data_IF_700656715493
#
_entry.id   IF_700656715493
#
_cell.length_a   1.000
_cell.length_b   1.000
_cell.length_c   1.000
_cell.angle_alpha   90.00
_cell.angle_beta   90.00
_cell.angle_gamma   90.00
#
_symmetry.space_group_name_H-M   'P 1'
#
loop_
_entity.id
_entity.type
_entity.pdbx_description
1 polymer ?
#
# COMPACT_ATOMS: atom_id res chain seq x y z
N UNK A 1 -6.69 -6.89 -22.95
CA UNK A 1 -6.10 -5.48 -22.67
C UNK A 1 -5.51 -6.29 -21.28
N UNK A 2 -4.12 -5.46 -20.44
CA UNK A 2 -3.79 -6.41 -19.67
C UNK A 2 -4.40 -5.67 -18.21
N UNK A 3 -4.49 -6.56 -17.21
CA UNK A 3 -5.53 -6.31 -15.76
C UNK A 3 -5.03 -5.20 -15.30
N UNK A 4 -5.58 -4.77 -14.57
CA UNK A 4 -5.10 -3.97 -13.29
C UNK A 4 -5.56 -4.12 -11.93
N UNK A 5 -4.78 -3.87 -11.28
CA UNK A 5 -4.73 -3.88 -10.14
C UNK A 5 -5.45 -3.02 -9.47
N UNK A 6 -6.64 -2.66 -8.55
CA UNK A 6 -7.00 -1.01 -7.97
C UNK A 6 -7.33 -1.16 -6.38
N UNK A 7 -6.92 -0.09 -6.04
CA UNK A 7 -6.54 0.14 -4.59
C UNK A 7 -7.97 0.76 -4.81
N UNK A 8 -8.77 0.89 -3.67
CA UNK A 8 -10.26 1.59 -3.93
C UNK A 8 -10.39 1.81 -2.02
N UNK A 9 -10.40 3.11 -2.09
CA UNK A 9 -11.23 3.79 -0.96
C UNK A 9 -12.38 4.27 -1.06
N UNK A 10 -13.40 3.69 -0.93
CA UNK A 10 -15.06 3.55 -1.16
C UNK A 10 -15.61 4.44 -0.38
N UNK A 11 -15.25 4.68 0.93
CA UNK A 11 -15.43 5.82 1.70
C UNK A 11 -14.45 6.66 2.42
N UNK A 12 -14.53 7.72 3.26
CA UNK A 12 -13.48 8.27 3.78
C UNK A 12 -13.61 8.24 5.17
N UNK A 13 -14.63 7.58 5.65
CA UNK A 13 -15.02 7.62 7.28
C UNK A 13 -13.50 6.49 8.24
N UNK A 14 -13.36 7.45 9.24
CA UNK A 14 -12.26 6.22 9.69
C UNK A 14 -12.23 6.44 11.40
N UNK A 15 -12.15 5.25 12.08
CA UNK A 15 -12.30 5.77 13.46
C UNK A 15 -11.29 5.90 14.38
N UNK A 16 -9.76 6.14 13.33
CA UNK A 16 -8.58 6.79 14.21
C UNK A 16 -8.33 8.18 13.38
N UNK A 17 -7.39 8.56 14.19
CA UNK A 17 -6.68 10.01 13.81
C UNK A 17 -5.27 10.11 14.01
N UNK A 18 -4.99 8.94 12.85
CA UNK A 18 -3.41 9.02 12.88
C UNK A 18 -2.80 9.89 12.13
N UNK A 19 -1.49 10.77 12.62
CA UNK A 19 -1.27 11.91 12.17
C UNK A 19 -0.39 11.76 11.02
N UNK A 20 0.17 10.42 10.87
CA UNK A 20 1.05 10.07 9.52
C UNK A 20 0.09 9.83 7.87
N UNK A 21 -1.36 9.74 8.67
CA UNK A 21 -2.18 9.25 7.36
C UNK A 21 -2.46 10.06 6.18
N UNK A 22 -1.73 9.05 4.98
CA UNK A 22 -1.98 9.89 4.25
C UNK A 22 -2.74 10.40 3.16
N UNK A 23 -4.06 9.87 3.89
CA UNK A 23 -5.59 10.60 3.26
C UNK A 23 -6.18 11.14 4.16
N UNK A 24 -5.86 11.66 5.21
CA UNK A 24 -6.18 12.68 6.43
C UNK A 24 -7.18 13.38 5.98
N UNK A 25 -6.43 14.67 4.89
CA UNK A 25 -7.47 15.58 4.61
C UNK A 25 -8.31 15.59 3.78
N UNK A 26 -8.19 14.25 3.04
CA UNK A 26 -9.45 14.33 1.97
C UNK A 26 -10.45 13.45 2.09
N UNK A 27 -9.93 12.90 3.67
CA UNK A 27 -11.69 12.68 4.57
C UNK A 27 -12.32 13.74 5.05
N UNK A 28 -12.02 14.95 5.22
CA UNK A 28 -12.66 15.99 5.23
C UNK A 28 -13.49 16.35 4.31
N UNK A 29 -13.20 16.85 2.83
CA UNK A 29 -13.49 17.29 2.18
C UNK A 29 -14.56 16.80 1.12
N UNK A 30 -13.94 15.44 1.30
CA UNK A 30 -14.86 13.93 0.68
C UNK A 30 -16.33 13.64 0.45
N UNK A 31 -17.41 13.84 -0.18
CA UNK A 31 -18.40 13.51 -0.42
C UNK A 31 -18.44 11.62 -1.22
N UNK A 32 -18.59 10.34 -0.37
CA UNK A 32 -18.75 9.62 -0.49
C UNK A 32 -19.86 8.97 -1.13
N UNK A 33 -19.37 8.30 -2.45
CA UNK A 33 -20.27 7.92 -3.57
C UNK A 33 -21.26 6.57 -3.13
N UNK A 34 -22.95 6.51 -3.75
CA UNK A 34 -23.60 5.74 -3.20
C UNK A 34 -23.41 4.12 -3.48
N UNK A 35 -23.55 3.22 -3.10
CA UNK A 35 -23.87 1.47 -3.53
C UNK A 35 -23.84 1.29 -4.48
N UNK A 36 -24.14 1.74 -5.86
CA UNK A 36 -25.02 1.96 -6.89
C UNK A 36 -24.07 2.63 -7.93
N UNK A 37 -23.10 3.40 -7.43
CA UNK A 37 -22.27 4.06 -8.42
C UNK A 37 -20.98 3.38 -8.30
N UNK A 38 -20.65 2.41 -7.41
CA UNK A 38 -19.49 1.39 -7.01
C UNK A 38 -20.05 -0.17 -7.68
N UNK A 39 -21.45 -0.43 -7.62
CA UNK A 39 -21.78 -1.25 -8.95
C UNK A 39 -21.44 -1.30 -10.38
N UNK A 40 -21.74 0.09 -10.42
CA UNK A 40 -22.51 0.08 -11.69
C UNK A 40 -20.97 0.26 -12.61
N UNK A 41 -20.02 0.70 -11.73
CA UNK A 41 -18.15 1.10 -11.98
C UNK A 41 -17.66 -0.64 -12.17
N UNK A 42 -18.42 -1.77 -11.23
CA UNK A 42 -17.63 -3.01 -11.22
C UNK A 42 -17.93 -3.74 -12.79
N UNK A 43 -19.55 -3.49 -12.53
CA UNK A 43 -20.51 -3.51 -14.01
C UNK A 43 -19.35 -3.72 -15.39
N UNK A 44 -19.43 -2.22 -15.45
CA UNK A 44 -18.64 -1.38 -16.70
C UNK A 44 -17.17 -1.82 -17.18
N UNK A 45 -16.65 -2.26 -15.65
CA UNK A 45 -15.01 -2.45 -15.60
C UNK A 45 -14.24 -4.01 -15.44
N UNK A 46 -15.28 -4.61 -15.20
CA UNK A 46 -14.89 -5.67 -14.45
C UNK A 46 -13.60 -6.74 -15.24
N UNK A 47 -14.13 -6.92 -16.50
CA UNK A 47 -13.31 -7.72 -17.25
C UNK A 47 -11.58 -7.51 -17.46
N UNK A 48 -11.77 -6.12 -16.69
CA UNK A 48 -9.86 -5.35 -17.12
C UNK A 48 -9.39 -5.34 -15.46
N UNK A 49 -10.55 -5.77 -14.47
CA UNK A 49 -10.01 -5.63 -13.08
C UNK A 49 -9.40 -7.02 -12.62
N UNK A 50 -8.30 -7.35 -11.92
CA UNK A 50 -7.82 -8.62 -11.63
C UNK A 50 -8.14 -8.65 -10.10
N UNK A 51 -7.73 -7.78 -8.86
CA UNK A 51 -7.93 -7.36 -7.90
C UNK A 51 -8.36 -6.05 -7.54
N UNK A 52 -8.84 -6.19 -6.45
CA UNK A 52 -9.40 -5.20 -5.45
C UNK A 52 -8.90 -4.82 -4.08
N UNK A 53 -7.88 -3.80 -3.55
CA UNK A 53 -7.60 -3.77 -2.31
C UNK A 53 -8.38 -2.56 -1.67
N UNK A 54 -9.27 -3.00 -0.86
CA UNK A 54 -9.92 -1.79 -0.09
C UNK A 54 -8.80 -1.30 0.72
N UNK A 55 -8.72 0.16 0.69
CA UNK A 55 -7.93 1.03 1.89
C UNK A 55 -8.09 2.33 1.77
N UNK A 56 -8.04 2.84 2.41
CA UNK A 56 -8.26 4.40 2.63
C UNK A 56 -9.79 4.48 3.76
N UNK A 57 -9.65 5.16 4.94
CA UNK A 57 -10.65 5.72 5.78
C UNK A 57 -11.03 3.62 6.21
N UNK A 58 -11.24 3.66 7.45
CA UNK A 58 -11.50 2.11 7.92
C UNK A 58 -13.07 1.56 7.01
N UNK A 59 -13.25 0.39 5.35
CA UNK A 59 -13.89 0.51 4.99
C UNK A 59 -15.45 -0.54 6.23
N UNK A 60 -14.44 -1.49 6.87
CA UNK A 60 -15.80 -1.78 8.03
C UNK A 60 -16.60 -1.37 8.68
N UNK A 61 -16.05 0.26 8.75
CA UNK A 61 -17.54 0.99 9.09
C UNK A 61 -19.08 1.24 8.68
N UNK A 62 -18.57 0.48 7.29
CA UNK A 62 -20.16 0.71 6.17
C UNK A 62 -19.92 -0.80 5.89
N UNK A 63 -21.79 -0.47 6.12
CA UNK A 63 -22.10 -2.02 5.89
C UNK A 63 -22.30 -1.77 4.25
N UNK A 64 -22.39 -0.58 3.62
CA UNK A 64 -22.47 -0.72 2.18
C UNK A 64 -21.03 -1.09 1.68
N UNK A 65 -20.30 -0.96 1.98
CA UNK A 65 -18.89 -1.69 1.77
C UNK A 65 -19.10 -3.61 1.77
N UNK A 66 -19.54 -3.51 2.44
CA UNK A 66 -19.82 -5.61 2.95
C UNK A 66 -20.94 -5.85 1.68
N UNK A 67 -21.78 -5.17 1.15
CA UNK A 67 -22.74 -5.17 0.01
C UNK A 67 -21.96 -5.48 -1.03
N UNK A 68 -20.89 -4.68 -0.94
CA UNK A 68 -20.23 -4.16 -2.49
C UNK A 68 -19.23 -5.42 -2.85
N UNK A 69 -18.21 -6.02 -1.55
CA UNK A 69 -17.70 -7.05 -1.25
C UNK A 69 -18.38 -8.24 -1.32
N UNK A 70 -19.97 -8.69 -1.43
CA UNK A 70 -20.59 -9.54 -1.46
C UNK A 70 -20.77 -9.95 -2.82
N UNK A 71 -21.37 -7.98 -3.72
CA UNK A 71 -21.51 -7.99 -5.22
C UNK A 71 -21.19 -8.60 -5.59
N UNK A 72 -19.21 -8.14 -5.59
CA UNK A 72 -18.50 -8.52 -6.41
C UNK A 72 -18.17 -10.12 -6.41
N UNK A 73 -18.17 -10.61 -5.01
CA UNK A 73 -18.07 -11.93 -5.18
C UNK A 73 -18.88 -13.23 -5.57
N UNK A 74 -20.21 -12.41 -5.52
CA UNK A 74 -21.21 -13.20 -6.42
C UNK A 74 -21.35 -13.33 -7.67
N UNK A 75 -21.23 -12.16 -8.40
CA UNK A 75 -21.30 -11.72 -9.81
C UNK A 75 -20.06 -11.85 -10.66
N UNK A 76 -18.87 -11.41 -9.89
CA UNK A 76 -17.67 -11.62 -10.61
C UNK A 76 -16.39 -12.48 -9.61
N UNK A 77 -16.49 -13.90 -9.75
CA UNK A 77 -15.79 -14.47 -8.60
C UNK A 77 -14.26 -14.44 -8.69
N UNK A 78 -14.09 -14.22 -10.00
CA UNK A 78 -12.67 -14.16 -10.32
C UNK A 78 -11.64 -13.09 -10.18
N UNK A 79 -12.22 -12.00 -9.80
CA UNK A 79 -11.93 -10.45 -9.04
C UNK A 79 -11.53 -10.69 -7.92
N UNK A 80 -10.06 -11.01 -7.24
CA UNK A 80 -9.41 -11.10 -5.90
C UNK A 80 -9.86 -9.78 -5.03
N UNK A 81 -9.85 -9.67 -3.80
CA UNK A 81 -10.57 -8.78 -3.00
C UNK A 81 -9.76 -9.04 -1.78
N UNK A 82 -9.06 -8.12 -1.26
CA UNK A 82 -7.90 -7.68 -0.29
C UNK A 82 -8.97 -6.59 0.74
N UNK A 83 -8.27 -6.69 1.89
CA UNK A 83 -8.74 -5.52 2.67
C UNK A 83 -7.36 -4.90 3.55
N UNK A 84 -7.20 -3.64 3.78
CA UNK A 84 -6.45 -2.88 3.90
C UNK A 84 -6.84 -2.26 5.51
N UNK A 85 -6.78 -2.98 6.42
CA UNK A 85 -7.56 -2.22 8.11
C UNK A 85 -6.31 -1.50 8.79
N UNK A 86 -6.79 -1.24 9.75
CA UNK A 86 -6.42 -0.69 11.02
C UNK A 86 -6.81 -1.46 12.28
N UNK A 87 -7.49 -2.36 11.97
CA UNK A 87 -7.82 -3.48 13.00
C UNK A 87 -9.51 -3.64 13.27
N UNK A 88 -10.26 -2.51 13.45
CA UNK A 88 -11.46 -2.61 13.41
C UNK A 88 -12.63 -3.35 13.02
N UNK A 89 -11.78 -3.86 11.78
CA UNK A 89 -13.16 -5.14 11.24
C UNK A 89 -12.98 -6.36 12.05
N UNK A 90 -11.87 -6.26 12.63
CA UNK A 90 -11.82 -8.00 13.74
C UNK A 90 -13.62 -7.77 14.27
N UNK A 91 -13.29 -6.86 15.25
CA UNK A 91 -14.82 -6.32 15.83
C UNK A 91 -15.91 -5.89 15.18
N UNK A 92 -16.16 -5.35 13.90
CA UNK A 92 -17.30 -5.65 13.11
C UNK A 92 -17.22 -6.94 12.85
N UNK A 93 -16.71 -7.65 12.22
CA UNK A 93 -17.01 -9.34 12.02
C UNK A 93 -17.42 -10.23 12.74
N UNK A 94 -16.65 -9.78 14.09
CA UNK A 94 -17.18 -11.13 14.89
C UNK A 94 -18.59 -10.50 15.81
N UNK A 95 -18.90 -9.37 15.72
CA UNK A 95 -20.58 -8.75 16.36
C UNK A 95 -21.67 -8.87 15.25
N UNK A 96 -21.34 -8.84 14.08
CA UNK A 96 -22.43 -9.32 12.66
C UNK A 96 -22.07 -10.98 12.01
N UNK A 97 -23.11 -11.23 11.81
CA UNK A 97 -23.41 -12.56 11.48
C UNK A 97 -23.04 -13.02 9.74
N UNK A 98 -23.47 -11.55 9.33
CA UNK A 98 -24.19 -11.08 8.01
C UNK A 98 -22.65 -10.61 7.69
N UNK A 99 -21.80 -9.83 8.27
CA UNK A 99 -20.57 -9.59 7.70
C UNK A 99 -19.27 -10.41 8.39
N UNK A 100 -19.59 -11.63 9.00
CA UNK A 100 -19.08 -12.57 9.23
C UNK A 100 -19.04 -13.58 7.93
N UNK A 101 -20.23 -13.84 7.20
CA UNK A 101 -20.42 -14.88 5.98
C UNK A 101 -19.49 -13.64 4.95
N UNK A 102 -19.95 -12.31 4.78
CA UNK A 102 -19.76 -12.25 3.66
C UNK A 102 -17.55 -11.76 3.63
N UNK A 103 -16.94 -11.84 4.98
CA UNK A 103 -15.80 -11.65 5.22
C UNK A 103 -15.19 -13.19 4.96
N UNK A 104 -15.81 -14.50 5.43
CA UNK A 104 -15.30 -16.13 4.97
C UNK A 104 -15.34 -15.91 3.75
N UNK A 105 -16.50 -15.43 3.02
CA UNK A 105 -16.40 -15.70 1.23
C UNK A 105 -16.14 -15.12 0.30
N UNK A 106 -15.95 -13.16 1.02
CA UNK A 106 -15.77 -12.55 -0.14
C UNK A 106 -14.33 -11.78 0.11
N UNK A 107 -13.44 -12.05 0.98
CA UNK A 107 -12.26 -11.81 1.17
C UNK A 107 -11.07 -12.36 0.90
N UNK A 108 -9.92 -12.37 0.25
CA UNK A 108 -8.95 -13.03 -0.20
C UNK A 108 -7.92 -13.02 0.74
N UNK A 109 -7.35 -11.78 0.92
CA UNK A 109 -6.24 -11.44 1.86
C UNK A 109 -6.74 -9.85 2.84
N UNK A 110 -6.29 -10.08 3.93
CA UNK A 110 -5.88 -9.15 4.55
C UNK A 110 -4.88 -8.41 5.36
N UNK A 111 -4.64 -7.33 5.17
CA UNK A 111 -3.45 -6.39 5.90
C UNK A 111 -4.13 -5.86 6.77
N UNK A 112 -3.45 -6.21 8.52
CA UNK A 112 -3.48 -5.70 9.47
C UNK A 112 -2.31 -4.28 9.44
N UNK A 113 -2.90 -3.21 9.91
CA UNK A 113 -2.10 -2.08 10.22
C UNK A 113 -1.65 -2.45 11.81
N UNK A 114 -0.26 -2.81 11.74
CA UNK A 114 0.47 -2.84 13.02
C UNK A 114 1.85 -1.88 13.28
N UNK A 115 1.91 -0.51 13.61
CA UNK A 115 3.08 0.09 13.46
C UNK A 115 3.99 -0.41 14.76
N UNK A 116 3.74 -0.82 15.86
CA UNK A 116 4.52 -1.21 17.06
C UNK A 116 3.84 -2.68 17.61
N UNK A 117 5.19 -3.38 18.27
CA UNK A 117 4.98 -4.29 18.96
C UNK A 117 4.05 -3.93 20.70
N UNK A 118 4.35 -2.69 21.27
CA UNK A 118 4.11 -2.35 22.30
C UNK A 118 2.96 -1.62 22.12
N UNK A 119 1.77 -1.66 22.86
CA UNK A 119 0.09 -1.39 22.89
C UNK A 119 0.12 -0.15 22.90
N UNK A 120 1.08 0.59 24.04
CA UNK A 120 0.80 2.13 24.41
C UNK A 120 1.32 2.75 23.63
N UNK A 121 2.40 2.69 22.67
CA UNK A 121 3.14 2.89 21.83
C UNK A 121 2.01 3.11 20.26
N UNK A 122 1.26 1.98 20.09
CA UNK A 122 1.23 2.11 18.83
C UNK A 122 -0.52 2.72 18.92
N UNK A 123 -0.93 2.70 20.35
CA UNK A 123 -2.08 3.57 20.69
C UNK A 123 -2.09 5.05 20.25
N UNK A 124 -1.00 5.14 21.13
CA UNK A 124 -0.42 6.88 20.85
C UNK A 124 -0.28 7.16 19.53
N UNK A 125 0.89 6.60 18.88
CA UNK A 125 0.87 6.66 17.41
C UNK A 125 -0.25 6.61 16.35
N UNK A 126 -1.31 5.28 16.91
CA UNK A 126 -2.64 5.78 15.63
C UNK A 126 -3.43 6.47 16.38
N UNK A 127 -3.48 7.43 17.24
CA UNK A 127 -4.31 8.35 18.27
C UNK A 127 -5.77 7.56 18.14
N UNK A 128 -5.57 6.50 18.95
CA UNK A 128 -6.91 5.77 19.55
C UNK A 128 -6.51 4.59 20.19
N UNK A 129 -7.32 4.83 21.21
CA UNK A 129 -7.10 3.97 22.39
C UNK A 129 -7.08 2.64 22.62
N UNK A 130 -8.05 1.67 21.32
CA UNK A 130 -8.13 0.54 20.94
C UNK A 130 -7.32 0.21 20.05
N UNK A 131 -6.40 0.81 19.09
CA UNK A 131 -5.83 0.05 18.34
C UNK A 131 -4.98 -1.21 18.26
N UNK A 132 -4.28 -1.38 19.33
CA UNK A 132 -3.41 -2.28 19.57
C UNK A 132 -4.30 -3.11 19.28
N UNK A 133 -4.96 -3.53 20.24
CA UNK A 133 -6.37 -4.45 20.71
C UNK A 133 -7.32 -5.03 19.57
N UNK A 134 -7.36 -3.85 19.02
CA UNK A 134 -8.20 -4.58 17.41
C UNK A 134 -7.11 -4.73 16.54
N UNK A 135 -6.12 -4.47 16.46
CA UNK A 135 -5.13 -5.17 15.30
C UNK A 135 -5.20 -6.99 15.54
N UNK A 136 -4.64 -6.72 17.29
CA UNK A 136 -4.23 -8.17 17.69
C UNK A 136 -5.64 -8.57 17.81
N UNK A 137 -7.01 -8.87 17.34
CA UNK A 137 -8.24 -8.95 17.50
C UNK A 137 -8.84 -9.95 15.92
N UNK A 138 -8.06 -8.71 15.06
CA UNK A 138 -8.07 -8.59 13.74
C UNK A 138 -7.45 -9.99 13.54
N UNK A 139 -5.78 -9.88 13.69
CA UNK A 139 -5.22 -10.98 13.63
C UNK A 139 -5.43 -12.45 13.91
N UNK A 140 -6.10 -12.41 15.11
CA UNK A 140 -6.48 -13.58 15.58
C UNK A 140 -7.91 -14.31 14.46
N UNK A 141 -8.98 -13.18 14.75
CA UNK A 141 -9.60 -13.92 13.15
C UNK A 141 -9.64 -13.69 12.04
N UNK A 142 -8.12 -13.54 11.40
CA UNK A 142 -7.78 -13.81 10.27
C UNK A 142 -7.04 -15.37 10.14
N UNK A 143 -6.00 -15.78 11.13
CA UNK A 143 -5.75 -17.15 11.68
C UNK A 143 -6.83 -17.91 11.71
N UNK A 144 -8.21 -17.77 12.60
CA UNK A 144 -9.11 -18.59 12.75
C UNK A 144 -10.30 -18.87 11.53
N UNK A 145 -9.84 -18.24 10.53
CA UNK A 145 -10.67 -18.43 9.02
C UNK A 145 -9.40 -18.75 8.30
N UNK A 146 -8.07 -18.62 8.52
CA UNK A 146 -7.06 -19.39 7.43
C UNK A 146 -6.83 -18.14 6.59
N UNK A 147 -6.93 -16.91 6.44
CA UNK A 147 -6.79 -15.74 5.78
C UNK A 147 -5.57 -15.45 5.47
N UNK A 148 -4.89 -15.31 4.07
CA UNK A 148 -3.95 -14.79 4.10
C UNK A 148 -3.35 -13.88 4.63
N UNK A 149 -2.60 -13.07 5.84
CA UNK A 149 -2.34 -11.86 6.41
C UNK A 149 -1.10 -11.17 6.57
N UNK A 150 -1.00 -10.45 6.03
CA UNK A 150 -0.07 -9.24 5.94
C UNK A 150 0.02 -8.29 7.00
N UNK A 151 0.94 -8.08 7.79
CA UNK A 151 1.20 -7.11 8.99
C UNK A 151 1.65 -6.01 8.49
N UNK A 152 1.11 -5.05 8.18
CA UNK A 152 1.55 -3.63 7.49
C UNK A 152 2.38 -2.46 8.68
N UNK A 153 3.46 -2.08 8.26
CA UNK A 153 3.72 -1.02 9.34
C UNK A 153 4.76 -0.04 8.73
N UNK A 154 4.14 1.44 8.83
CA UNK A 154 5.22 2.29 8.58
C UNK A 154 6.54 2.55 8.33
N UNK A 155 7.47 2.69 7.38
CA UNK A 155 8.58 2.78 7.45
C UNK A 155 9.05 4.26 8.00
N UNK A 156 8.89 4.61 9.16
CA UNK A 156 9.60 5.94 9.88
C UNK A 156 10.56 5.78 10.63
N UNK A 157 11.20 7.02 10.58
CA UNK A 157 11.79 7.09 11.89
C UNK A 157 11.63 7.06 12.76
N UNK A 158 10.39 6.92 13.56
CA UNK A 158 9.97 6.61 14.76
C UNK A 158 9.96 5.14 15.27
N UNK A 159 9.81 4.79 13.83
CA UNK A 159 9.64 2.65 14.64
C UNK A 159 10.48 1.90 14.33
N UNK A 160 10.96 2.54 13.15
CA UNK A 160 12.69 1.45 12.36
C UNK A 160 13.41 1.05 13.26
N UNK A 161 13.38 0.60 14.62
CA UNK A 161 14.35 0.21 15.68
C UNK A 161 14.40 -1.14 16.01
N UNK A 162 15.41 -1.72 16.26
CA UNK A 162 15.47 -3.06 15.97
C UNK A 162 14.60 -3.70 17.25
N UNK A 163 14.32 -3.37 18.42
CA UNK A 163 13.39 -4.08 19.69
C UNK A 163 11.93 -4.15 18.96
N UNK A 164 11.26 -2.86 17.95
CA UNK A 164 9.84 -3.26 17.38
C UNK A 164 10.42 -3.91 16.45
N UNK A 165 10.85 -3.43 15.12
CA UNK A 165 11.19 -4.74 14.56
C UNK A 165 11.09 -6.03 14.93
N UNK A 166 12.08 -6.82 16.26
CA UNK A 166 11.82 -7.62 16.32
C UNK A 166 10.58 -8.41 17.02
N UNK A 167 9.97 -7.08 17.54
CA UNK A 167 8.48 -7.56 18.33
C UNK A 167 7.24 -7.84 17.49
N UNK A 168 7.97 -7.09 16.65
CA UNK A 168 6.48 -6.93 14.90
C UNK A 168 6.84 -8.41 14.15
N UNK A 169 8.18 -8.97 14.23
CA UNK A 169 8.22 -10.27 14.05
C UNK A 169 7.73 -11.38 14.44
N UNK A 170 7.84 -10.97 16.21
CA UNK A 170 7.39 -12.21 16.94
C UNK A 170 5.83 -12.32 17.08
N UNK A 171 5.14 -10.93 16.64
CA UNK A 171 3.44 -11.30 16.49
C UNK A 171 3.19 -12.33 15.33
N UNK A 172 3.86 -11.34 14.40
CA UNK A 172 3.81 -11.64 13.13
C UNK A 172 3.60 -13.45 12.82
N UNK A 173 5.55 -13.78 13.22
CA UNK A 173 5.53 -15.65 13.52
C UNK A 173 3.90 -16.00 14.28
N UNK A 174 3.73 -15.29 15.48
CA UNK A 174 2.62 -16.12 16.06
C UNK A 174 1.19 -16.22 15.77
N UNK A 175 1.09 -15.38 14.62
CA UNK A 175 -0.16 -15.39 13.91
C UNK A 175 0.03 -15.97 12.40
N UNK A 176 0.87 -16.17 11.92
CA UNK A 176 1.25 -16.78 10.56
C UNK A 176 0.87 -15.68 9.55
N UNK A 177 1.59 -15.00 9.88
CA UNK A 177 1.51 -13.45 8.83
C UNK A 177 2.93 -13.23 8.32
N UNK A 178 3.13 -12.52 7.06
CA UNK A 178 3.81 -11.72 6.37
C UNK A 178 4.15 -10.64 7.13
N UNK A 179 5.46 -9.71 6.77
CA UNK A 179 5.41 -8.62 7.43
C UNK A 179 5.49 -7.96 5.58
N UNK A 180 4.82 -6.79 5.89
CA UNK A 180 5.28 -5.51 5.12
C UNK A 180 5.27 -4.15 5.24
N UNK A 181 6.39 -3.38 4.90
CA UNK A 181 6.73 -2.05 4.97
C UNK A 181 6.70 -1.02 4.22
N UNK A 182 5.73 0.15 4.11
CA UNK A 182 5.15 1.00 3.68
C UNK A 182 6.43 2.19 3.86
N UNK A 183 7.58 2.71 3.36
CA UNK A 183 8.41 3.98 3.26
C UNK A 183 7.62 4.92 3.34
N UNK A 184 7.38 5.97 4.41
CA UNK A 184 6.38 7.03 4.68
C UNK A 184 6.50 7.95 3.83
N UNK A 185 5.90 8.59 2.99
CA UNK A 185 5.44 9.67 1.66
C UNK A 185 4.87 10.56 2.55
N UNK A 186 5.15 11.86 2.09
CA UNK A 186 4.53 13.35 2.77
C UNK A 186 3.63 13.85 1.76
N UNK A 187 2.67 12.80 1.09
CA UNK A 187 1.63 13.28 0.47
C UNK A 187 1.12 15.16 0.60
N UNK A 188 0.91 15.31 1.62
CA UNK A 188 0.87 17.41 1.78
C UNK A 188 2.12 17.97 1.51
N UNK A 189 3.34 17.12 0.98
CA UNK A 189 4.17 18.24 0.85
C UNK A 189 5.16 17.84 2.49
N UNK A 190 7.18 18.68 2.33
CA UNK A 190 7.49 18.64 3.02
C UNK A 190 7.32 19.72 4.39
N UNK A 191 6.98 19.81 5.41
CA UNK A 191 7.18 20.70 6.31
C UNK A 191 7.21 19.90 7.64
N UNK A 192 7.35 20.58 9.03
CA UNK A 192 7.52 20.33 10.10
C UNK A 192 6.71 18.98 10.47
N UNK A 193 5.37 19.03 10.21
CA UNK A 193 4.80 17.78 10.61
C UNK A 193 5.20 16.39 9.63
N UNK A 194 5.81 16.66 8.34
CA UNK A 194 6.24 15.78 7.98
C UNK A 194 7.07 15.27 8.19
N UNK A 195 8.44 16.02 8.56
CA UNK A 195 9.25 16.15 8.89
C UNK A 195 9.81 14.82 9.96
N UNK A 196 8.98 14.91 10.52
CA UNK A 196 8.79 14.21 12.24
C UNK A 196 8.87 12.74 11.74
N UNK A 197 8.08 12.19 10.25
CA UNK A 197 7.68 10.68 9.99
C UNK A 197 8.94 9.98 8.72
N UNK A 198 9.74 11.43 8.36
CA UNK A 198 10.86 10.86 7.23
C UNK A 198 11.93 10.29 7.51
N UNK A 199 12.19 9.02 7.17
CA UNK A 199 13.06 8.51 7.71
C UNK A 199 14.66 8.70 6.82
N UNK A 200 15.32 8.37 7.19
CA UNK A 200 16.54 8.34 6.24
C UNK A 200 16.84 7.31 5.38
N UNK A 201 17.60 7.39 4.16
CA UNK A 201 18.27 6.79 3.58
C UNK A 201 19.09 5.78 4.45
N UNK A 202 20.23 5.79 5.05
CA UNK A 202 20.90 5.06 5.91
C UNK A 202 20.10 4.23 6.82
N UNK A 203 18.88 4.48 7.50
CA UNK A 203 18.08 4.10 8.49
C UNK A 203 17.34 3.10 7.87
N UNK A 204 16.65 2.87 6.44
CA UNK A 204 15.87 2.21 6.05
C UNK A 204 16.95 0.96 5.23
N UNK A 205 18.28 1.61 5.07
CA UNK A 205 19.39 0.43 4.86
C UNK A 205 19.46 -0.61 5.39
N UNK A 206 19.89 -0.01 6.87
CA UNK A 206 20.51 -0.59 7.98
C UNK A 206 19.31 -1.46 8.54
N UNK A 207 18.11 -1.05 8.40
CA UNK A 207 16.94 -1.81 9.09
C UNK A 207 16.83 -2.79 7.90
N UNK A 208 16.69 -3.30 6.65
CA UNK A 208 16.40 -3.72 5.91
C UNK A 208 17.61 -4.60 6.06
N UNK A 209 19.18 -4.51 6.17
CA UNK A 209 19.95 -5.24 6.12
C UNK A 209 20.03 -5.97 7.47
N UNK A 210 19.69 -5.74 8.55
CA UNK A 210 19.09 -5.98 10.14
C UNK A 210 18.49 -6.95 9.93
N UNK A 211 17.20 -6.28 9.34
CA UNK A 211 15.72 -7.98 8.82
C UNK A 211 17.02 -9.03 7.99
N UNK A 212 17.55 -8.71 7.54
CA UNK A 212 18.16 -9.71 6.48
C UNK A 212 18.90 -10.66 6.87
N UNK A 213 19.60 -10.09 8.21
CA UNK A 213 20.67 -11.25 9.14
C UNK A 213 19.60 -12.21 9.90
N UNK A 214 18.59 -11.66 10.38
CA UNK A 214 17.59 -12.46 11.36
C UNK A 214 16.61 -13.52 10.49
N UNK A 215 15.82 -12.90 9.90
CA UNK A 215 14.98 -13.11 9.18
C UNK A 215 14.73 -12.76 7.61
N UNK A 216 13.72 -13.34 6.81
CA UNK A 216 13.21 -13.55 5.33
C UNK A 216 13.16 -12.03 4.59
N UNK A 217 13.89 -11.72 3.47
CA UNK A 217 13.15 -10.44 2.76
C UNK A 217 12.34 -11.48 1.24
N UNK A 218 11.36 -11.47 1.23
CA UNK A 218 10.61 -12.01 0.46
C UNK A 218 10.38 -11.33 -0.84
N UNK A 219 10.53 -9.74 -0.78
CA UNK A 219 10.54 -8.46 -1.84
C UNK A 219 10.83 -7.44 -1.91
N UNK A 220 11.49 -6.43 -2.60
CA UNK A 220 11.90 -5.37 -2.96
C UNK A 220 11.16 -4.88 -3.69
N UNK A 221 10.03 -3.71 -3.87
CA UNK A 221 9.50 -3.78 -5.08
C UNK A 221 9.38 -2.00 -4.88
N UNK A 222 10.56 -1.76 -4.16
CA UNK A 222 10.84 -0.42 -4.70
C UNK A 222 12.14 -0.26 -5.28
N UNK A 223 11.67 0.22 -6.44
CA UNK A 223 13.40 0.51 -7.76
C UNK A 223 14.73 0.94 -7.02
N UNK A 224 14.28 1.63 -6.29
CA UNK A 224 16.11 2.36 -5.85
C UNK A 224 16.35 1.89 -5.19
N UNK A 225 15.79 0.99 -3.70
CA UNK A 225 16.09 0.18 -2.85
C UNK A 225 16.40 -1.22 -3.78
N UNK A 226 15.64 -1.76 -4.23
CA UNK A 226 16.21 -3.35 -4.93
C UNK A 226 17.35 -3.06 -5.72
N UNK A 227 17.57 -1.81 -6.44
CA UNK A 227 18.72 -1.59 -6.98
C UNK A 227 19.93 -1.08 -6.49
N UNK A 228 20.11 -1.50 -5.13
CA UNK A 228 21.16 -0.94 -4.37
C UNK A 228 21.16 -2.05 -3.74
N UNK A 229 20.42 -2.54 -3.08
CA UNK A 229 20.83 -3.84 -2.17
C UNK A 229 20.37 -5.13 -2.42
N UNK A 230 19.71 -5.36 -3.77
CA UNK A 230 19.54 -6.74 -4.54
C UNK A 230 20.23 -6.95 -6.04
N UNK A 231 20.47 -5.47 -6.86
CA UNK A 231 20.93 -5.49 -8.06
C UNK A 231 20.62 -5.86 -8.69
N UNK A 232 19.03 -5.80 -8.68
CA UNK A 232 17.96 -6.36 -9.77
C UNK A 232 17.01 -5.23 -10.21
N UNK A 233 16.65 -5.20 -11.47
CA UNK A 233 15.35 -4.36 -11.65
C UNK A 233 14.43 -4.61 -11.00
N UNK A 234 13.33 -3.94 -10.45
CA UNK A 234 12.00 -4.23 -9.99
C UNK A 234 11.32 -3.35 -10.85
N UNK A 235 10.70 -3.49 -11.47
CA UNK A 235 9.56 -2.86 -12.22
C UNK A 235 8.82 -2.13 -11.14
N UNK A 236 8.87 -0.56 -11.43
CA UNK A 236 7.93 0.48 -10.21
C UNK A 236 6.65 0.01 -10.63
N UNK A 237 5.62 -0.83 -9.80
CA UNK A 237 4.78 -1.39 -9.35
C UNK A 237 3.46 -0.65 -10.25
N UNK A 238 3.51 0.54 -9.46
CA UNK A 238 2.78 2.00 -10.47
C UNK A 238 2.54 2.17 -11.53
N UNK A 239 3.58 1.54 -12.57
CA UNK A 239 3.77 2.13 -13.57
C UNK A 239 2.34 1.85 -14.76
N UNK A 240 1.96 0.02 -14.80
CA UNK A 240 1.56 -0.21 -15.78
C UNK A 240 0.38 -1.01 -15.72
N UNK A 241 0.46 -1.45 -13.79
CA UNK A 241 -0.77 -2.55 -13.97
C UNK A 241 -1.90 -1.84 -12.32
N UNK A 242 -1.54 -0.64 -11.93
CA UNK A 242 -2.37 -0.34 -10.80
C UNK A 242 -3.21 1.08 -11.16
N UNK A 243 -3.77 1.42 -10.26
CA UNK A 243 -5.04 2.45 -9.94
C UNK A 243 -5.68 2.98 -8.82
N UNK A 244 -5.90 4.32 -8.67
CA UNK A 244 -6.46 4.33 -6.89
C UNK A 244 -7.48 5.13 -7.41
N UNK A 245 -8.36 4.51 -7.32
CA UNK A 245 -9.96 4.98 -6.66
C UNK A 245 -10.27 5.85 -5.46
N UNK A 246 -10.29 7.13 -5.61
CA UNK A 246 -10.86 7.54 -3.99
C UNK A 246 -12.37 7.60 -3.50
N UNK A 247 -12.70 7.94 -2.78
CA UNK A 247 -14.11 7.80 -1.88
C UNK A 247 -15.42 8.97 -2.76
N UNK A 248 -14.81 9.86 -3.40
CA UNK A 248 -15.51 10.77 -4.55
C UNK A 248 -15.63 10.36 -5.92
N UNK A 249 -15.14 9.06 -6.06
CA UNK A 249 -14.96 8.42 -7.48
C UNK A 249 -13.69 9.07 -8.20
N UNK A 250 -12.82 9.50 -8.08
CA UNK A 250 -11.84 10.24 -8.48
C UNK A 250 -10.55 9.07 -8.82
N UNK A 251 -10.33 8.81 -10.05
CA UNK A 251 -9.22 7.94 -10.55
C UNK A 251 -7.80 8.40 -10.34
N UNK A 252 -6.81 7.97 -9.80
CA UNK A 252 -5.57 8.36 -9.76
C UNK A 252 -4.53 7.63 -10.43
N UNK A 253 -3.47 7.62 -10.19
CA UNK A 253 -2.20 6.50 -10.96
C UNK A 253 -1.62 6.11 -9.48
N UNK A 254 -1.86 6.28 -8.36
CA UNK A 254 -1.05 6.33 -7.39
C UNK A 254 -1.76 6.20 -6.12
N UNK A 255 -1.51 5.22 -5.46
CA UNK A 255 -1.94 5.34 -4.10
C UNK A 255 -1.80 6.53 -3.35
N UNK A 256 -0.41 7.02 -3.40
CA UNK A 256 -0.03 8.29 -2.68
C UNK A 256 -0.29 9.50 -3.46
N UNK A 257 -0.48 9.91 -4.67
CA UNK A 257 -0.99 11.02 -5.33
C UNK A 257 -2.17 11.20 -5.33
N UNK A 258 -2.77 11.68 -4.20
CA UNK A 258 -4.40 11.50 -4.20
C UNK A 258 -4.70 12.84 -4.24
N UNK A 259 -3.58 13.92 -4.90
CA UNK A 259 -4.30 15.33 -5.14
C UNK A 259 -5.23 15.64 -5.87
N UNK A 260 -6.15 16.50 -6.38
CA UNK A 260 -6.94 16.83 -7.31
C UNK A 260 -6.23 16.94 -8.44
N UNK A 261 -5.03 17.28 -8.65
CA UNK A 261 -4.11 17.72 -9.66
C UNK A 261 -3.76 16.62 -10.41
N UNK A 262 -3.77 15.27 -9.97
CA UNK A 262 -3.29 13.86 -10.54
C UNK A 262 -4.94 13.11 -10.98
N UNK A 263 -5.89 13.75 -10.67
CA UNK A 263 -7.11 12.70 -11.09
C UNK A 263 -6.82 13.10 -13.00
N UNK A 264 -7.46 11.72 -13.08
CA UNK A 264 -7.15 11.14 -14.55
C UNK A 264 -8.76 11.28 -14.98
N UNK A 265 -9.37 10.55 -14.18
CA UNK A 265 -11.03 10.33 -14.63
C UNK A 265 -11.49 9.94 -12.84
N UNK A 266 -13.00 9.78 -13.32
CA UNK A 266 -13.97 9.40 -12.27
C UNK A 266 -14.44 8.18 -12.56
N UNK A 267 -15.22 6.87 -11.99
CA UNK A 267 -15.76 6.00 -11.80
C UNK A 267 -17.52 6.01 -11.69
N UNK A 268 -17.88 7.36 -11.54
CA UNK A 268 -19.23 7.83 -12.76
C UNK A 268 -19.14 7.53 -14.02
N UNK A 269 -17.70 8.18 -14.79
CA UNK A 269 -18.52 7.55 -16.65
C UNK A 269 -18.05 6.27 -16.65
N UNK A 270 -19.05 5.62 -17.31
CA UNK A 270 -19.34 4.23 -17.71
C UNK A 270 -18.24 3.95 -18.40
N UNK A 271 -18.26 2.45 -18.06
CA UNK A 271 -16.41 1.84 -18.74
C UNK A 271 -15.60 2.53 -19.05
N UNK A 272 -15.00 3.09 -18.08
CA UNK A 272 -13.99 4.11 -17.24
C UNK A 272 -12.54 3.39 -18.07
N UNK A 273 -12.30 2.56 -17.49
CA UNK A 273 -11.14 1.72 -17.86
C UNK A 273 -10.81 1.36 -18.85
N UNK A 274 -11.77 0.95 -19.57
CA UNK A 274 -11.72 0.39 -20.56
C UNK A 274 -11.66 1.70 -22.42
N UNK A 275 -11.10 2.99 -21.33
CA UNK A 275 -11.28 3.59 -22.75
C UNK A 275 -10.21 3.63 -22.89
N UNK A 276 -9.11 3.40 -23.99
CA UNK A 276 -7.99 3.36 -24.39
C UNK A 276 -7.00 5.11 -24.16
N UNK A 277 -7.89 5.78 -24.28
CA UNK A 277 -7.19 7.31 -23.60
C UNK A 277 -7.29 8.03 -22.50
N UNK A 278 -8.17 7.05 -21.77
CA UNK A 278 -7.76 6.98 -20.40
C UNK A 278 -6.60 6.14 -19.96
N UNK A 279 -6.11 5.35 -20.26
CA UNK A 279 -5.62 4.44 -20.19
C UNK A 279 -3.43 4.43 -20.56
N UNK A 280 -4.00 5.42 -22.04
CA UNK A 280 -2.76 6.06 -21.99
C UNK A 280 -2.33 7.25 -21.25
N UNK A 281 -3.62 7.87 -20.61
CA UNK A 281 -3.54 9.16 -19.43
C UNK A 281 -2.84 8.72 -18.39
N UNK A 282 -3.42 7.36 -17.99
CA UNK A 282 -2.38 6.98 -17.06
C UNK A 282 -1.11 6.63 -17.40
N UNK A 283 -0.95 5.66 -18.04
CA UNK A 283 0.20 5.17 -18.53
C UNK A 283 1.41 6.76 -18.57
N UNK A 284 1.22 7.80 -18.87
CA UNK A 284 2.10 8.73 -19.71
C UNK A 284 2.12 9.22 -17.56
N UNK A 285 1.57 9.49 -16.74
CA UNK A 285 1.85 9.92 -15.57
C UNK A 285 3.14 8.99 -14.70
N UNK A 286 3.25 7.77 -15.13
CA UNK A 286 4.11 6.48 -15.05
C UNK A 286 5.19 6.07 -16.29
N UNK A 287 5.53 6.78 -17.06
CA UNK A 287 6.57 6.85 -18.36
C UNK A 287 8.02 7.01 -17.31
N UNK A 288 8.81 5.76 -17.41
CA UNK A 288 10.03 5.75 -17.02
C UNK A 288 10.93 6.80 -17.84
N UNK A 289 11.00 8.22 -16.90
CA UNK A 289 11.81 9.58 -17.32
C UNK A 289 12.93 9.30 -16.35
N UNK A 290 14.47 8.83 -16.85
CA UNK A 290 15.80 8.57 -16.44
C UNK A 290 15.88 10.28 -16.07
N UNK A 291 15.90 10.84 -14.93
CA UNK A 291 16.75 11.95 -15.22
C UNK A 291 18.03 12.25 -15.38
N UNK A 292 18.13 13.09 -16.21
CA UNK A 292 19.51 13.59 -16.63
C UNK A 292 20.87 13.49 -15.67
N UNK A 293 20.56 13.80 -14.21
CA UNK A 293 21.46 13.54 -12.75
C UNK A 293 21.67 12.19 -12.71
N UNK A 294 20.89 11.34 -13.48
CA UNK A 294 21.52 9.79 -13.39
C UNK A 294 22.76 8.76 -14.86
N UNK A 295 22.58 10.20 -15.33
CA UNK A 295 23.40 9.70 -16.62
C UNK A 295 24.67 9.14 -15.78
N UNK A 296 24.97 8.04 -16.72
CA UNK A 296 26.64 7.50 -16.62
C UNK A 296 26.44 6.59 -14.43
N UNK A 297 25.35 6.69 -13.93
CA UNK A 297 25.08 6.10 -12.33
C UNK A 297 25.23 4.78 -13.03
N UNK A 298 25.85 3.87 -12.60
CA UNK A 298 25.87 2.41 -12.42
C UNK A 298 24.33 1.57 -12.58
N UNK A 299 23.31 2.12 -11.77
CA UNK A 299 22.19 1.52 -11.73
C UNK A 299 20.89 2.59 -12.57
N UNK A 300 21.45 3.48 -13.94
CA UNK A 300 21.06 4.05 -14.81
C UNK A 300 19.86 3.19 -15.30
N UNK A 301 19.98 1.96 -15.48
CA UNK A 301 18.99 1.22 -16.07
C UNK A 301 18.03 0.52 -15.24
N UNK A 302 18.37 0.29 -13.93
CA UNK A 302 17.62 -0.58 -13.43
C UNK A 302 16.89 -0.07 -12.28
N UNK A 303 17.48 1.61 -11.64
CA UNK A 303 16.57 1.97 -10.76
C UNK A 303 16.03 3.54 -11.62
N UNK A 304 16.38 3.53 -12.26
CA UNK A 304 15.61 4.78 -14.13
C UNK A 304 15.37 5.91 -12.98
N UNK A 305 15.89 6.32 -11.95
CA UNK A 305 15.86 7.63 -11.12
C UNK A 305 14.58 7.21 -9.86
N UNK A 306 14.56 6.05 -9.67
CA UNK A 306 13.64 5.90 -8.40
C UNK A 306 12.20 5.71 -8.77
N UNK A 307 11.48 5.86 -7.73
CA UNK A 307 10.13 5.40 -7.61
C UNK A 307 9.34 6.98 -7.76
N UNK A 308 8.67 6.80 -8.55
CA UNK A 308 8.03 7.95 -9.44
C UNK A 308 7.23 8.99 -8.35
N UNK A 309 6.25 8.07 -8.04
CA UNK A 309 5.48 8.72 -6.98
C UNK A 309 5.95 9.69 -5.64
N UNK A 310 7.28 9.04 -5.18
CA UNK A 310 8.25 9.51 -4.24
C UNK A 310 8.68 10.65 -5.04
N UNK A 311 8.83 10.54 -6.31
CA UNK A 311 9.83 11.83 -6.62
C UNK A 311 9.04 13.43 -7.35
N UNK A 312 7.65 12.66 -7.34
CA UNK A 312 6.42 13.94 -7.51
C UNK A 312 5.94 14.43 -6.10
N UNK A 313 5.92 13.54 -5.08
CA UNK A 313 5.82 14.24 -3.45
C UNK A 313 6.86 14.97 -3.03
N UNK A 314 7.83 14.81 -3.50
CA UNK A 314 9.11 15.66 -2.93
C UNK A 314 9.52 16.61 -4.11
N UNK A 315 9.46 16.59 -5.49
CA UNK A 315 9.42 17.65 -6.38
C UNK A 315 8.54 18.22 -7.10
N UNK A 316 7.88 17.57 -7.54
CA UNK A 316 6.69 18.29 -8.40
C UNK A 316 7.08 17.20 -9.64
N UNK A 317 7.88 16.57 -9.74
CA UNK A 317 8.26 16.41 -11.52
C UNK A 317 8.88 14.82 -11.03
N UNK A 318 9.13 14.16 -12.13
CA UNK A 318 9.58 13.35 -12.72
C UNK A 318 11.32 13.60 -13.45
N UNK A 319 11.84 14.71 -13.48
CA UNK A 319 13.16 14.93 -14.20
C UNK A 319 13.79 15.19 -12.63
N UNK A 320 13.97 15.01 -11.48
CA UNK A 320 15.00 15.14 -10.45
C UNK A 320 14.68 13.50 -10.30
N UNK A 321 16.34 13.49 -9.37
CA UNK A 321 16.50 11.37 -9.64
C UNK A 321 15.69 11.57 -7.35
N UNK A 322 15.50 9.98 -7.48
CA UNK A 322 14.93 9.77 -6.13
C UNK A 322 15.71 10.74 -4.68
N UNK A 323 14.62 10.99 -3.91
CA UNK A 323 15.34 11.80 -2.83
C UNK A 323 16.05 11.58 -1.91
N UNK A 324 16.01 9.48 -1.57
CA UNK A 324 16.81 9.08 -1.39
C UNK A 324 18.19 8.68 -1.68
N UNK A 325 18.28 9.37 -3.15
CA UNK A 325 19.63 9.05 -3.87
C UNK A 325 20.50 10.34 -4.01
N UNK A 326 21.37 10.36 -2.72
CA UNK A 326 22.32 11.28 -2.80
C UNK A 326 23.66 11.73 -3.66
N UNK A 327 23.77 10.52 -4.25
CA UNK A 327 25.07 10.82 -5.29
C UNK A 327 25.08 9.63 -6.28
N UNK A 328 25.13 9.93 -7.57
CA UNK A 328 25.43 8.73 -8.70
C UNK A 328 26.59 7.32 -7.93
N UNK A 329 26.04 6.51 -8.09
CA UNK A 329 26.62 5.10 -7.62
C UNK A 329 27.62 4.73 -8.66
N UNK A 330 29.17 5.13 -8.77
CA UNK A 330 29.78 4.19 -10.34
C UNK A 330 30.12 2.77 -9.84
N UNK A 331 30.41 2.37 -8.99
CA UNK A 331 30.57 0.95 -8.94
C UNK A 331 29.83 0.31 -7.12
N UNK A 332 29.20 -0.93 -7.19
CA UNK A 332 29.56 -1.31 -5.79
C UNK A 332 29.70 -2.17 -5.33
N UNK A 333 30.62 -2.65 -4.52
CA UNK A 333 30.95 -4.28 -4.25
C UNK A 333 30.21 -4.80 -2.77
N UNK A 334 29.77 -3.91 -2.48
CA UNK A 334 28.64 -4.09 -1.81
C UNK A 334 28.18 -5.66 -1.23
N UNK A 335 27.77 -6.06 -0.51
CA UNK A 335 27.14 -7.32 -0.40
C UNK A 335 25.66 -7.26 -0.75
N UNK A 336 25.24 -8.08 -1.45
CA UNK A 336 24.04 -7.83 -2.18
C UNK A 336 23.37 -8.47 -1.04
N UNK A 337 21.69 -8.27 -0.44
CA UNK A 337 20.50 -8.69 0.44
C UNK A 337 20.45 -9.91 -0.84
N UNK A 338 20.29 -11.36 -0.42
CA UNK A 338 19.58 -12.51 -0.78
C UNK A 338 18.35 -12.65 -0.98
N UNK A 339 17.06 -12.78 -1.54
CA UNK A 339 15.68 -12.64 -1.27
C UNK A 339 15.82 -14.12 -1.23
N UNK A 340 14.32 -14.32 -0.31
CA UNK A 340 13.41 -15.55 -0.29
C UNK A 340 13.49 -15.99 -1.89
N UNK A 341 13.63 -17.82 -1.43
CA UNK A 341 12.54 -18.13 -2.65
C UNK A 341 11.43 -18.91 -2.64
N UNK A 342 11.02 -18.48 -1.37
CA UNK A 342 9.77 -19.09 -0.97
C UNK A 342 8.43 -17.97 -1.65
N UNK A 343 7.65 -18.98 -2.11
CA UNK A 343 6.59 -18.10 -2.69
C UNK A 343 5.69 -17.65 -1.37
N UNK A 344 4.78 -16.44 -1.79
CA UNK A 344 3.83 -15.63 -1.35
C UNK A 344 2.78 -14.81 -2.27
N UNK A 345 1.92 -14.74 -1.67
CA UNK A 345 0.53 -14.06 -2.31
C UNK A 345 0.09 -12.94 -1.87
N UNK A 346 0.37 -11.75 -2.54
CA UNK A 346 -0.28 -10.26 -2.15
C UNK A 346 -0.58 -9.84 -3.22
N UNK A 347 -2.18 -8.84 -3.16
CA UNK A 347 -2.50 -8.20 -3.74
C UNK A 347 -1.54 -7.22 -4.09
N UNK A 348 -0.55 -6.62 -3.21
CA UNK A 348 0.27 -5.77 -3.12
C UNK A 348 1.37 -5.77 -3.61
N UNK A 349 1.82 -7.36 -3.82
CA UNK A 349 2.89 -7.91 -4.81
C UNK A 349 3.03 -7.23 -5.93
N UNK A 350 4.18 -6.57 -6.00
CA UNK A 350 3.79 -5.87 -7.75
C UNK A 350 2.65 -4.37 -8.38
N UNK A 351 2.12 -4.09 -6.53
CA UNK A 351 1.34 -3.40 -6.61
C UNK A 351 1.71 -1.55 -6.06
N UNK A 352 2.33 -1.80 -5.09
CA UNK A 352 3.18 -0.65 -4.37
C UNK A 352 4.75 -0.88 -4.33
N UNK A 353 5.15 0.16 -4.32
CA UNK A 353 6.62 0.02 -4.28
C UNK A 353 6.96 -0.05 -2.64
N UNK A 354 6.73 -1.47 -2.09
CA UNK A 354 7.00 -1.32 -0.75
C UNK A 354 8.02 -3.00 -0.59
N UNK A 355 8.09 -3.03 0.86
CA UNK A 355 9.07 -4.63 1.21
C UNK A 355 8.66 -5.31 1.85
N UNK A 356 8.83 -6.63 1.59
CA UNK A 356 7.70 -7.64 1.95
C UNK A 356 8.65 -8.66 2.93
N UNK A 357 8.50 -9.08 4.01
CA UNK A 357 9.32 -10.34 4.71
C UNK A 357 8.61 -11.05 5.73
N UNK A 358 9.74 -12.06 5.95
CA UNK A 358 8.83 -13.09 6.53
C UNK A 358 9.65 -13.83 7.86
N UNK A 359 8.96 -13.91 8.82
CA UNK A 359 10.00 -14.36 10.47
C UNK A 359 10.27 -15.47 10.53
#
# INVERSE_FOLDING_TARGET
MEKLSVGWGPISACNMNCQFCYSRHKRIDSTDLQLENWTDFIDGNHAVIDAINYGTGENSLSLDWFKLVDYIRTKYPAIRQAVTTNGYLGKVVRENDWCLDVFERGIDEVDVSLDFADATTHNMFRGCQYAYEDAIDTLGLTQEYHKPTTIVFLGSKKNVYKENIDGLFSIAKRYDAILRMNIFRPTYGINNHSEQFIISRNAIIDTIKYIAEKYQILAINDSYFSSILIGHTTEDPNASCSIRILSDGSITPSTYLIDKKYTIANIRDANILLDEQIRKNLAKVTEKIVPAECAGCFYEQTCAGGVYDRRYLWYGTLHSKDPYCSEAVIETSANKIVLSKQKFASVHDGYLPTIFFMP
#
